data_IF_609192444906
#
_entry.id   IF_609192444906
#
_cell.length_a   1.000
_cell.length_b   1.000
_cell.length_c   1.000
_cell.angle_alpha   90.00
_cell.angle_beta   90.00
_cell.angle_gamma   90.00
#
_symmetry.space_group_name_H-M   'P 1'
#
loop_
_entity.id
_entity.type
_entity.pdbx_description
1 polymer ?
#
# COMPACT_ATOMS: atom_id res chain seq x y z
N UNK A 1 -7.88 22.29 6.25
CA UNK A 1 -7.23 20.98 5.63
C UNK A 1 -8.17 20.73 4.09
N UNK A 2 -7.73 21.49 2.93
CA UNK A 2 -8.04 21.02 1.71
C UNK A 2 -7.86 19.80 1.08
N UNK A 3 -8.02 18.97 0.14
CA UNK A 3 -7.59 17.43 0.05
C UNK A 3 -7.85 17.59 -1.68
N UNK A 4 -7.06 17.41 -2.54
CA UNK A 4 -7.37 17.77 -3.81
C UNK A 4 -6.89 16.20 -4.54
N UNK A 5 -7.77 15.19 -4.71
CA UNK A 5 -7.04 13.97 -6.08
C UNK A 5 -6.93 13.94 -7.13
N UNK A 6 -5.72 13.83 -7.85
CA UNK A 6 -5.29 14.32 -9.09
C UNK A 6 -5.06 13.33 -9.89
N UNK A 7 -6.54 13.09 -10.86
CA UNK A 7 -6.35 11.95 -11.79
C UNK A 7 -5.29 11.64 -12.73
N UNK A 8 -4.69 10.52 -12.56
CA UNK A 8 -3.64 10.55 -13.85
C UNK A 8 -4.06 8.85 -15.19
N UNK A 9 -3.45 9.03 -16.09
CA UNK A 9 -3.39 7.21 -16.59
C UNK A 9 -3.03 6.27 -15.64
N UNK A 10 -3.57 5.00 -15.26
CA UNK A 10 -3.04 4.08 -15.29
C UNK A 10 -1.47 3.80 -15.16
N UNK A 11 -0.73 3.71 -13.89
CA UNK A 11 0.82 3.89 -14.04
C UNK A 11 0.89 2.15 -14.32
N UNK A 12 1.75 2.11 -15.49
CA UNK A 12 2.56 0.57 -15.78
C UNK A 12 4.09 0.59 -16.00
N UNK A 13 4.60 -0.85 -15.86
CA UNK A 13 5.98 -0.55 -15.86
C UNK A 13 6.73 0.30 -16.86
N UNK A 14 7.45 0.92 -16.58
CA UNK A 14 8.51 1.58 -17.75
C UNK A 14 7.53 3.37 -17.43
N UNK A 15 6.70 3.67 -16.91
CA UNK A 15 6.09 4.82 -16.88
C UNK A 15 6.65 5.72 -16.32
N UNK A 16 7.01 7.13 -16.89
CA UNK A 16 7.35 7.93 -16.23
C UNK A 16 6.98 8.72 -15.08
N UNK A 17 6.46 8.50 -14.17
CA UNK A 17 5.98 8.72 -12.96
C UNK A 17 6.46 9.97 -12.31
N UNK A 18 7.51 10.47 -12.07
CA UNK A 18 8.46 11.43 -11.81
C UNK A 18 7.67 12.67 -12.53
N UNK A 19 8.06 12.75 -13.69
CA UNK A 19 7.13 13.91 -14.91
C UNK A 19 5.99 14.11 -14.68
N UNK A 20 5.22 12.53 -15.04
CA UNK A 20 3.56 12.71 -14.79
C UNK A 20 3.11 13.48 -13.30
N UNK A 21 3.95 13.49 -12.07
CA UNK A 21 3.56 13.76 -11.10
C UNK A 21 3.80 15.40 -10.97
N UNK A 22 4.81 15.57 -11.13
CA UNK A 22 5.53 17.37 -11.73
C UNK A 22 4.38 18.01 -12.65
N UNK A 23 4.28 17.60 -13.52
CA UNK A 23 2.62 18.00 -14.65
C UNK A 23 1.76 17.76 -13.53
N UNK A 24 1.27 16.75 -12.90
CA UNK A 24 -0.48 16.84 -12.69
C UNK A 24 -0.48 17.94 -11.46
N UNK A 25 0.63 18.12 -10.95
CA UNK A 25 0.24 18.82 -9.51
C UNK A 25 0.72 20.55 -9.93
N UNK A 26 1.42 20.53 -11.43
CA UNK A 26 1.64 21.99 -11.64
C UNK A 26 0.97 23.29 -11.43
N UNK A 27 -0.56 22.91 -12.39
CA UNK A 27 -1.80 24.06 -12.44
C UNK A 27 -2.47 24.00 -11.22
N UNK A 28 -1.75 23.77 -10.07
CA UNK A 28 -2.46 23.81 -8.98
C UNK A 28 -1.56 23.96 -7.44
N UNK A 29 -0.63 23.48 -7.60
CA UNK A 29 0.57 23.76 -6.59
C UNK A 29 1.18 24.91 -6.18
N UNK A 30 0.63 25.23 -4.52
CA UNK A 30 1.01 26.42 -3.91
C UNK A 30 2.76 26.14 -2.96
N UNK A 31 2.90 27.40 -2.74
CA UNK A 31 3.68 26.99 -1.90
C UNK A 31 3.48 26.77 -0.31
N UNK A 32 3.83 25.74 0.44
CA UNK A 32 4.17 24.96 1.55
C UNK A 32 2.76 23.98 1.52
N UNK A 33 2.07 23.65 0.13
CA UNK A 33 0.94 22.24 0.03
C UNK A 33 2.47 20.95 -0.04
N UNK A 34 1.68 19.93 0.06
CA UNK A 34 1.97 18.70 0.35
C UNK A 34 1.63 17.56 -0.85
N UNK A 35 2.57 16.84 -1.28
CA UNK A 35 2.17 16.17 -2.57
C UNK A 35 2.22 14.34 -2.09
N UNK A 36 1.31 13.80 -1.84
CA UNK A 36 1.02 12.84 -1.10
C UNK A 36 1.10 11.69 -2.51
N UNK A 37 1.59 10.61 -2.15
CA UNK A 37 2.23 9.42 -3.22
C UNK A 37 1.53 8.41 -3.11
N UNK A 38 0.80 7.42 -3.87
CA UNK A 38 1.13 6.11 -3.65
C UNK A 38 2.26 5.31 -4.18
N UNK A 39 2.77 4.54 -3.03
CA UNK A 39 3.86 3.90 -3.07
C UNK A 39 3.70 2.64 -3.87
N UNK A 40 2.89 2.41 -3.83
CA UNK A 40 2.75 0.96 -5.26
C UNK A 40 2.15 0.86 -6.24
N UNK A 41 1.71 2.47 -6.71
CA UNK A 41 1.41 3.50 -7.87
C UNK A 41 2.94 3.69 -8.60
N UNK A 42 4.05 3.87 -7.68
CA UNK A 42 5.55 3.94 -7.92
C UNK A 42 6.19 2.37 -8.57
N UNK A 43 6.06 1.94 -7.33
CA UNK A 43 6.37 0.25 -7.42
C UNK A 43 5.96 -0.19 -8.77
N UNK A 44 4.85 -0.21 -8.83
CA UNK A 44 4.46 -0.89 -9.91
C UNK A 44 4.97 -0.35 -11.70
N UNK A 45 5.00 1.69 -11.69
CA UNK A 45 5.84 2.01 -12.33
C UNK A 45 7.21 2.03 -12.62
N UNK A 46 7.81 1.54 -11.81
CA UNK A 46 9.41 0.99 -11.60
C UNK A 46 9.68 -0.58 -11.97
N UNK A 47 8.40 -1.21 -12.58
CA UNK A 47 8.33 -2.65 -12.75
C UNK A 47 8.75 -3.62 -11.45
N UNK A 48 8.81 -3.00 -9.87
CA UNK A 48 8.70 -3.63 -9.61
C UNK A 48 7.65 -5.28 -9.07
N UNK A 49 7.63 -5.69 -9.98
CA UNK A 49 6.45 -6.96 -9.94
C UNK A 49 6.88 -7.92 -9.98
N UNK A 50 6.56 -9.21 -9.48
CA UNK A 50 7.01 -10.26 -9.82
C UNK A 50 5.33 -11.25 -9.82
N UNK A 51 5.58 -12.36 -10.94
CA UNK A 51 4.55 -13.10 -11.26
C UNK A 51 4.56 -14.18 -10.64
N UNK A 52 3.74 -14.44 -10.01
CA UNK A 52 3.47 -15.54 -8.28
C UNK A 52 2.68 -16.46 -9.52
N UNK A 53 2.75 -16.60 -11.08
CA UNK A 53 2.27 -18.12 -11.69
C UNK A 53 3.70 -19.10 -11.80
N UNK A 54 4.49 -18.49 -11.72
CA UNK A 54 6.07 -19.00 -11.87
C UNK A 54 6.30 -19.74 -10.19
N UNK A 55 5.93 -19.39 -9.63
CA UNK A 55 6.23 -20.18 -8.15
C UNK A 55 5.70 -21.04 -7.89
N UNK A 56 7.00 -22.03 -7.11
CA UNK A 56 6.54 -23.84 -6.68
C UNK A 56 6.41 -23.71 -4.72
N UNK A 57 5.45 -23.95 -4.98
CA UNK A 57 4.99 -23.25 -3.07
C UNK A 57 5.87 -24.57 -2.71
N UNK A 58 6.63 -24.29 -1.23
CA UNK A 58 7.29 -25.12 -0.06
C UNK A 58 6.04 -25.93 0.60
N UNK A 59 6.63 -26.63 1.34
CA UNK A 59 5.61 -27.40 2.45
C UNK A 59 5.20 -26.22 3.21
N UNK A 60 6.19 -25.48 3.55
CA UNK A 60 5.51 -24.26 4.54
C UNK A 60 5.02 -23.36 3.95
N UNK A 61 4.90 -22.94 3.13
CA UNK A 61 3.97 -22.29 2.22
C UNK A 61 2.70 -23.22 2.29
N UNK A 62 2.28 -24.02 1.83
CA UNK A 62 1.40 -25.16 1.81
C UNK A 62 0.60 -25.08 2.98
N UNK A 63 1.76 -24.70 4.43
CA UNK A 63 1.63 -25.08 5.73
C UNK A 63 0.57 -23.60 5.97
N UNK A 64 1.28 -23.04 6.16
CA UNK A 64 0.98 -21.34 6.09
C UNK A 64 -0.64 -20.64 5.35
N UNK A 65 -0.65 -21.17 4.16
CA UNK A 65 -2.24 -20.83 3.71
C UNK A 65 -3.75 -21.52 3.70
N UNK A 66 -3.25 -23.12 3.97
CA UNK A 66 -4.18 -23.98 4.80
C UNK A 66 -4.55 -23.84 6.14
N UNK A 67 -3.51 -23.91 6.78
CA UNK A 67 -3.76 -23.73 8.46
C UNK A 67 -3.34 -22.58 9.30
N UNK A 68 -2.59 -22.02 8.48
CA UNK A 68 -2.37 -20.72 9.49
C UNK A 68 -3.57 -19.62 8.73
N UNK A 69 -3.51 -19.52 7.56
CA UNK A 69 -4.56 -18.16 7.05
C UNK A 69 -5.93 -18.37 7.02
N UNK A 70 -6.58 -19.89 6.58
CA UNK A 70 -8.01 -20.40 6.70
C UNK A 70 -8.04 -20.25 8.39
N UNK A 71 -7.12 -21.56 9.32
CA UNK A 71 -8.08 -21.62 10.20
C UNK A 71 -7.23 -20.84 11.45
N UNK A 72 -6.42 -20.40 11.62
CA UNK A 72 -5.92 -19.23 13.12
C UNK A 72 -6.50 -17.93 12.13
N UNK A 73 -6.40 -17.65 11.41
CA UNK A 73 -7.12 -16.38 10.87
C UNK A 73 -8.28 -16.34 11.13
N UNK A 74 -8.66 -16.93 10.18
CA UNK A 74 -9.85 -17.20 9.97
C UNK A 74 -11.02 -17.35 11.17
N UNK A 75 -10.39 -18.60 12.10
CA UNK A 75 -11.21 -18.61 13.08
C UNK A 75 -11.12 -17.86 14.50
N UNK A 76 -9.96 -17.58 14.89
CA UNK A 76 -8.99 -17.18 15.62
C UNK A 76 -8.86 -15.44 15.40
N UNK A 77 -8.01 -15.49 14.73
CA UNK A 77 -7.05 -13.98 14.96
C UNK A 77 -7.54 -13.15 13.99
N UNK A 78 -8.47 -13.40 13.51
CA UNK A 78 -9.53 -12.28 12.39
C UNK A 78 -10.77 -11.82 13.22
N UNK A 79 -11.53 -13.29 14.30
CA UNK A 79 -12.70 -12.56 15.47
C UNK A 79 -11.69 -11.59 16.10
N UNK A 80 -10.42 -11.88 16.58
CA UNK A 80 -9.81 -11.38 18.07
C UNK A 80 -9.45 -10.08 17.36
N UNK A 81 -9.32 -9.30 16.08
CA UNK A 81 -8.78 -8.53 15.29
C UNK A 81 -10.22 -7.51 14.82
N UNK A 82 -11.39 -8.33 15.19
CA UNK A 82 -12.72 -7.88 14.64
C UNK A 82 -12.90 -7.76 12.82
N UNK A 83 -12.42 -8.48 12.38
CA UNK A 83 -12.73 -8.67 10.88
C UNK A 83 -14.19 -8.65 10.92
N UNK A 84 -14.69 -7.72 9.32
CA UNK A 84 -15.73 -8.29 9.23
C UNK A 84 -16.18 -9.68 8.24
N UNK A 85 -17.57 -9.64 8.37
CA UNK A 85 -18.22 -11.15 7.98
C UNK A 85 -17.52 -11.37 6.45
N UNK A 86 -17.71 -10.88 5.96
CA UNK A 86 -17.09 -11.13 4.14
C UNK A 86 -15.46 -11.17 4.27
N UNK A 87 -14.72 -10.43 5.31
CA UNK A 87 -13.30 -10.79 5.30
C UNK A 87 -12.83 -12.39 5.79
N UNK A 88 -13.45 -12.48 6.94
CA UNK A 88 -13.35 -13.63 7.41
C UNK A 88 -14.00 -14.72 6.90
N UNK A 89 -14.53 -14.89 6.16
CA UNK A 89 -15.74 -15.92 4.74
C UNK A 89 -14.20 -16.00 3.93
N UNK A 90 -13.98 -15.02 3.02
CA UNK A 90 -12.25 -15.40 2.21
C UNK A 90 -11.68 -15.87 2.95
N UNK A 91 -11.11 -15.42 4.20
CA UNK A 91 -9.94 -16.21 4.75
C UNK A 91 -10.42 -17.76 5.13
N UNK A 92 -11.27 -18.26 5.33
CA UNK A 92 -11.84 -19.28 5.75
C UNK A 92 -11.78 -20.15 4.34
N UNK A 93 -12.15 -19.47 3.33
CA UNK A 93 -12.13 -20.15 1.73
C UNK A 93 -11.04 -19.80 1.14
N UNK A 94 -9.94 -19.33 1.75
CA UNK A 94 -8.44 -18.65 0.75
C UNK A 94 -8.09 -19.96 0.18
N UNK A 95 -7.76 -19.31 -0.94
CA UNK A 95 -7.54 -19.74 -2.33
C UNK A 95 -6.15 -21.08 -1.94
N UNK A 96 -6.16 -22.58 -1.83
CA UNK A 96 -4.68 -23.02 -1.38
C UNK A 96 -3.66 -23.23 -2.66
N UNK A 97 -4.09 -22.59 -4.21
CA UNK A 97 -2.80 -23.13 -5.15
C UNK A 97 -2.46 -21.75 -5.48
N UNK A 98 -3.06 -20.69 -5.40
CA UNK A 98 -3.05 -19.10 -5.81
C UNK A 98 -2.63 -18.64 -4.22
N UNK A 99 -3.27 -18.84 -3.21
CA UNK A 99 -2.23 -18.36 -1.73
C UNK A 99 -1.18 -19.29 -1.92
N UNK A 100 -1.05 -20.35 -1.79
CA UNK A 100 0.51 -21.26 -1.39
C UNK A 100 1.75 -19.93 -2.00
N UNK A 101 1.15 -19.89 -3.48
CA UNK A 101 1.97 -19.34 -4.35
C UNK A 101 2.72 -17.92 -3.42
N UNK A 102 1.79 -16.90 -2.91
CA UNK A 102 1.82 -15.77 -2.65
C UNK A 102 2.11 -15.80 -1.33
N UNK A 103 2.32 -17.14 -0.55
CA UNK A 103 2.99 -17.45 0.59
C UNK A 103 4.55 -17.74 0.58
N UNK A 104 4.82 -18.28 -0.45
CA UNK A 104 5.97 -18.37 -1.14
C UNK A 104 6.40 -17.20 -1.39
N UNK A 105 6.18 -16.59 -2.26
CA UNK A 105 6.62 -15.30 -2.48
C UNK A 105 7.12 -14.17 -1.32
N UNK A 106 5.86 -13.99 -0.76
CA UNK A 106 6.44 -13.47 0.73
C UNK A 106 7.41 -14.06 1.81
N UNK A 107 7.79 -15.61 2.01
CA UNK A 107 9.10 -16.27 2.24
C UNK A 107 9.78 -15.65 2.16
N UNK A 108 10.27 -16.29 0.35
CA UNK A 108 11.53 -15.75 0.23
C UNK A 108 12.35 -14.07 0.13
N UNK A 109 10.85 -12.96 0.21
CA UNK A 109 11.11 -11.43 0.15
C UNK A 109 11.31 -10.56 1.19
N UNK A 110 10.42 -11.11 2.03
CA UNK A 110 9.81 -10.54 3.35
C UNK A 110 9.88 -11.44 4.83
N UNK A 111 10.19 -13.14 4.61
CA UNK A 111 10.91 -13.53 5.30
C UNK A 111 9.49 -14.18 5.88
N UNK A 112 9.27 -15.16 7.31
CA UNK A 112 8.68 -15.82 7.57
C UNK A 112 7.93 -15.24 8.90
N UNK A 113 8.38 -14.16 9.56
CA UNK A 113 7.83 -13.05 10.39
C UNK A 113 6.43 -12.09 9.44
N UNK A 114 6.73 -12.04 8.29
CA UNK A 114 6.09 -11.18 7.98
C UNK A 114 4.70 -12.35 6.96
N UNK A 115 4.86 -13.80 6.59
CA UNK A 115 3.90 -14.52 5.43
C UNK A 115 3.07 -15.37 6.87
N UNK A 116 4.03 -14.60 8.31
CA UNK A 116 2.43 -15.29 9.11
C UNK A 116 1.34 -13.94 9.36
N UNK A 117 1.52 -13.08 8.78
CA UNK A 117 0.27 -12.00 8.91
C UNK A 117 -0.41 -11.98 7.51
N UNK A 118 -1.77 -11.66 7.84
CA UNK A 118 -2.68 -11.99 6.85
C UNK A 118 -2.66 -10.24 6.13
N UNK A 119 -3.04 -10.04 4.88
CA UNK A 119 -3.05 -8.94 4.23
C UNK A 119 -1.59 -7.88 4.61
N UNK A 120 -1.20 -7.43 2.87
CA UNK A 120 0.07 -6.21 2.91
C UNK A 120 1.16 -7.19 3.91
N UNK A 121 1.43 -8.00 3.43
CA UNK A 121 2.81 -9.29 3.29
C UNK A 121 4.19 -8.35 3.67
N UNK A 122 4.61 -7.55 4.51
CA UNK A 122 5.43 -6.83 4.19
C UNK A 122 6.16 -6.10 3.25
N UNK A 123 5.39 -5.53 2.42
CA UNK A 123 4.57 -4.52 1.67
C UNK A 123 4.39 -5.22 0.21
N UNK A 124 3.56 -6.65 0.18
CA UNK A 124 4.00 -7.42 -1.04
C UNK A 124 2.04 -7.68 -1.28
N UNK A 125 1.54 -7.12 -2.17
CA UNK A 125 0.10 -6.85 -2.40
C UNK A 125 0.24 -7.29 -3.98
N UNK A 126 -1.17 -8.09 -4.05
CA UNK A 126 -1.53 -8.37 -5.27
C UNK A 126 -3.15 -7.47 -6.07
N UNK A 127 -3.54 -6.51 -4.79
CA UNK A 127 -4.74 -5.79 -5.54
C UNK A 127 -4.25 -4.78 -6.66
N UNK A 128 -5.30 -4.39 -7.11
CA UNK A 128 -4.75 -3.50 -8.53
C UNK A 128 -3.79 -3.78 -9.56
N UNK A 129 -3.57 -4.88 -9.48
CA UNK A 129 -2.64 -5.16 -10.54
C UNK A 129 -2.96 -6.65 -11.91
N UNK A 130 -2.17 -6.55 -12.86
CA UNK A 130 -3.25 -7.52 -13.82
C UNK A 130 -2.46 -9.29 -13.18
N UNK A 131 -2.88 -10.07 -13.87
CA UNK A 131 -3.03 -11.05 -14.27
C UNK A 131 -2.58 -12.28 -12.31
N UNK A 132 -1.08 -12.48 -12.32
CA UNK A 132 -0.83 -13.05 -11.04
C UNK A 132 0.68 -12.07 -10.36
N UNK A 133 0.27 -11.00 -10.90
CA UNK A 133 1.29 -9.78 -10.56
C UNK A 133 0.92 -9.41 -8.89
N UNK A 134 2.02 -10.00 -8.19
CA UNK A 134 2.38 -9.10 -7.09
C UNK A 134 2.98 -7.98 -7.14
N UNK A 135 3.07 -6.75 -6.86
CA UNK A 135 3.96 -5.69 -6.23
C UNK A 135 5.21 -5.99 -5.26
N UNK A 136 6.32 -5.39 -5.12
CA UNK A 136 7.13 -5.34 -4.03
C UNK A 136 6.89 -3.91 -3.75
N UNK A 137 7.05 -3.94 -2.07
CA UNK A 137 7.74 -2.58 -1.80
C UNK A 137 9.02 -1.63 -2.26
N UNK A 138 9.00 -1.03 -2.16
CA UNK A 138 10.08 0.07 -2.60
C UNK A 138 10.72 0.14 -1.36
N UNK A 139 12.74 -0.46 -1.82
CA UNK A 139 13.19 -0.60 -0.69
C UNK A 139 14.10 1.08 -0.90
N UNK A 140 13.98 1.87 -1.56
CA UNK A 140 14.71 3.21 -1.52
C UNK A 140 13.52 4.72 -1.64
N UNK A 141 12.47 4.65 -0.87
CA UNK A 141 11.44 5.39 -0.87
C UNK A 141 11.48 6.84 -0.23
N UNK A 142 12.99 6.92 0.15
CA UNK A 142 13.77 8.29 0.56
C UNK A 142 13.83 9.09 -1.53
N UNK A 143 14.93 8.03 -1.71
CA UNK A 143 15.36 8.95 -3.37
C UNK A 143 14.07 8.91 -3.97
N UNK A 144 13.07 8.26 -4.09
CA UNK A 144 11.82 8.78 -4.92
C UNK A 144 11.22 10.10 -4.53
N UNK A 145 10.72 9.58 -3.02
CA UNK A 145 9.99 11.01 -2.74
C UNK A 145 11.74 12.35 -3.21
N UNK A 146 12.65 11.98 -2.62
CA UNK A 146 13.78 13.39 -3.42
C UNK A 146 13.85 13.43 -5.04
N UNK A 147 13.56 12.57 -5.76
CA UNK A 147 13.66 12.79 -7.60
C UNK A 147 12.08 13.57 -7.56
N UNK A 148 11.17 13.26 -6.90
CA UNK A 148 9.63 13.71 -7.31
C UNK A 148 9.48 14.99 -6.77
N UNK A 149 10.38 15.33 -5.61
CA UNK A 149 10.15 16.67 -4.67
C UNK A 149 11.20 17.74 -5.88
N UNK A 150 12.09 17.38 -6.16
CA UNK A 150 13.36 17.77 -7.17
C UNK A 150 12.44 18.00 -8.49
N UNK A 151 11.72 17.14 -8.99
CA UNK A 151 10.87 17.72 -10.40
C UNK A 151 10.14 18.62 -10.17
N UNK A 152 9.44 18.67 -9.23
CA UNK A 152 8.35 19.67 -8.49
C UNK A 152 8.83 21.04 -8.64
N UNK A 153 10.16 20.92 -7.68
CA UNK A 153 10.65 22.75 -7.31
C UNK A 153 11.09 22.68 -8.67
N UNK A 154 12.00 21.72 -9.78
CA UNK A 154 12.02 22.19 -11.28
C UNK A 154 11.07 22.94 -12.04
N UNK A 155 10.29 22.26 -12.31
CA UNK A 155 9.39 22.18 -12.72
C UNK A 155 8.35 23.71 -12.76
N UNK A 156 8.40 23.56 -11.28
CA UNK A 156 7.15 24.88 -10.31
C UNK A 156 7.93 26.10 -10.14
N UNK A 157 8.82 25.95 -9.08
CA UNK A 157 9.86 26.62 -8.30
C UNK A 157 8.64 26.87 -6.79
N UNK A 158 8.15 26.18 -6.78
CA UNK A 158 6.89 26.38 -5.53
C UNK A 158 8.32 25.19 -4.07
N UNK A 159 7.62 25.69 -3.15
CA UNK A 159 8.13 25.12 -1.51
C UNK A 159 6.91 24.17 -1.41
N UNK A 160 7.12 23.41 -1.38
CA UNK A 160 6.26 21.91 -1.50
C UNK A 160 7.07 20.63 -0.86
N UNK A 161 6.10 20.07 0.31
CA UNK A 161 6.45 18.77 0.73
C UNK A 161 5.97 17.56 -0.24
N UNK A 162 6.92 16.29 -0.55
CA UNK A 162 6.69 15.43 -0.93
C UNK A 162 6.65 13.86 0.02
N UNK A 163 5.68 13.41 -0.17
CA UNK A 163 5.17 12.30 1.13
C UNK A 163 4.95 10.82 0.23
N UNK A 164 5.79 9.76 0.36
CA UNK A 164 5.21 8.50 -0.41
C UNK A 164 4.71 7.74 1.07
N UNK A 165 3.14 6.90 1.03
CA UNK A 165 2.77 6.44 1.66
C UNK A 165 1.98 5.20 0.87
N UNK A 166 2.09 4.05 1.67
CA UNK A 166 1.54 2.69 1.63
C UNK A 166 0.25 2.88 2.43
N UNK A 167 -0.70 1.83 2.16
CA UNK A 167 -2.42 1.79 2.95
C UNK A 167 -1.97 0.80 3.86
N UNK A 168 -0.92 0.67 4.50
CA UNK A 168 -0.34 -0.48 5.11
C UNK A 168 -0.92 0.39 6.52
N UNK A 169 -0.99 -0.15 7.54
CA UNK A 169 -1.54 0.06 9.15
C UNK A 169 -0.13 0.95 9.85
N UNK A 170 -0.47 2.12 10.52
CA UNK A 170 0.10 2.49 11.42
C UNK A 170 -0.89 2.62 12.34
N UNK A 171 -0.24 2.25 13.21
CA UNK A 171 -0.94 1.87 14.94
C UNK A 171 -0.24 3.13 15.93
N UNK A 172 -1.46 4.38 16.76
CA UNK A 172 -0.58 4.93 17.66
C UNK A 172 -1.47 4.70 18.53
N UNK A 173 -0.32 5.09 20.25
CA UNK A 173 -0.93 4.52 21.41
C UNK A 173 -0.09 6.08 21.61
N UNK A 174 -0.83 7.79 21.96
CA UNK A 174 -0.48 8.75 22.44
C UNK A 174 0.62 8.94 21.01
N UNK A 175 1.80 9.59 21.40
CA UNK A 175 3.27 9.73 20.41
C UNK A 175 3.81 8.52 20.21
N UNK A 176 3.27 7.16 20.63
CA UNK A 176 4.26 6.21 20.14
C UNK A 176 3.09 5.96 19.24
N UNK A 177 3.80 5.22 17.72
CA UNK A 177 3.75 5.28 16.53
C UNK A 177 4.50 3.70 16.05
N UNK A 178 3.48 2.73 15.93
CA UNK A 178 4.10 1.66 15.12
C UNK A 178 3.60 0.71 13.90
N UNK A 179 3.92 0.17 13.47
CA UNK A 179 3.01 -1.12 12.29
C UNK A 179 4.45 -2.59 11.96
N UNK A 180 4.08 -2.85 11.06
CA UNK A 180 4.35 -4.15 10.99
C UNK A 180 4.61 -4.05 9.25
N UNK A 181 4.89 -2.85 8.77
CA UNK A 181 5.49 -2.26 7.32
C UNK A 181 7.21 -2.09 7.37
N UNK A 182 7.27 -2.62 6.88
CA UNK A 182 9.39 -2.26 6.84
C UNK A 182 9.62 -1.21 6.42
N UNK A 183 10.28 -0.19 7.21
CA UNK A 183 10.90 0.86 6.62
C UNK A 183 9.79 1.96 6.46
N UNK A 184 9.27 2.28 7.39
CA UNK A 184 8.23 3.00 7.69
C UNK A 184 9.23 4.92 7.64
N UNK A 185 8.08 5.99 7.84
CA UNK A 185 8.86 7.44 7.82
C UNK A 185 9.90 7.61 9.35
N UNK A 186 10.52 8.25 9.20
CA UNK A 186 11.32 8.44 10.77
C UNK A 186 10.32 8.56 12.05
N UNK A 187 10.60 8.04 13.27
CA UNK A 187 9.31 8.07 14.28
C UNK A 187 8.61 7.14 14.69
N UNK A 188 8.36 6.08 13.57
CA UNK A 188 7.56 4.91 13.84
C UNK A 188 8.14 3.69 13.55
N UNK A 189 8.07 3.57 14.46
CA UNK A 189 8.64 1.70 15.08
C UNK A 189 8.03 0.57 14.12
N UNK A 190 9.36 0.20 13.17
CA UNK A 190 8.52 -1.63 12.53
C UNK A 190 8.97 -2.26 13.51
N UNK A 191 8.01 -3.50 13.28
CA UNK A 191 7.42 -4.74 14.18
C UNK A 191 7.45 -5.55 13.30
N UNK A 192 8.12 -6.46 12.95
CA UNK A 192 7.57 -7.83 11.81
C UNK A 192 6.57 -8.33 12.09
N UNK A 193 6.05 -8.92 11.18
CA UNK A 193 4.82 -9.97 11.26
C UNK A 193 3.30 -9.50 11.87
N UNK A 194 2.44 -10.78 12.59
CA UNK A 194 1.07 -9.33 12.95
C UNK A 194 1.43 -8.85 14.26
N UNK A 195 1.84 -9.06 15.04
CA UNK A 195 1.79 -8.46 16.18
C UNK A 195 1.68 -7.16 16.36
N UNK A 196 1.95 -6.29 15.71
CA UNK A 196 1.37 -4.98 15.42
C UNK A 196 0.11 -4.48 14.57
N UNK A 197 -0.46 -5.67 14.01
CA UNK A 197 -1.82 -5.41 13.41
C UNK A 197 -2.93 -5.89 15.00
N UNK A 198 -2.22 -6.93 15.56
CA UNK A 198 -3.29 -7.90 16.15
C UNK A 198 -3.37 -6.96 17.57
N UNK A 199 -2.12 -6.50 18.33
CA UNK A 199 -2.43 -5.44 19.26
C UNK A 199 -3.44 -3.92 18.53
N UNK A 200 -2.46 -3.65 17.74
CA UNK A 200 -3.28 -2.67 17.33
C UNK A 200 -4.76 -2.24 17.07
N UNK A 201 -5.54 -3.56 16.61
CA UNK A 201 -6.64 -4.01 16.20
C UNK A 201 -7.39 -4.32 17.47
N UNK A 202 -7.02 -5.36 18.38
CA UNK A 202 -7.49 -5.70 19.39
C UNK A 202 -7.90 -4.35 20.50
N UNK A 203 -6.61 -3.99 20.77
CA UNK A 203 -6.78 -2.24 21.20
C UNK A 203 -7.55 -1.49 20.86
N UNK A 204 -8.10 -1.26 19.65
CA UNK A 204 -8.68 -0.44 19.25
C UNK A 204 -8.13 1.11 19.04
N UNK A 205 -6.52 1.05 18.98
CA UNK A 205 -5.82 1.86 18.62
C UNK A 205 -6.52 2.81 17.43
N UNK A 206 -5.46 4.02 17.52
CA UNK A 206 -5.84 4.93 16.15
C UNK A 206 -4.75 4.24 14.99
N UNK A 207 -5.76 4.04 14.43
CA UNK A 207 -5.13 3.73 12.89
C UNK A 207 -4.94 4.49 11.99
N UNK A 208 -4.03 4.43 11.33
CA UNK A 208 -3.28 5.64 10.08
C UNK A 208 -2.92 5.14 8.97
N UNK A 209 -2.64 5.42 7.56
CA UNK A 209 -1.99 4.98 6.57
C UNK A 209 -0.65 5.18 7.08
N UNK A 210 0.29 4.44 6.59
CA UNK A 210 2.09 4.45 6.62
C UNK A 210 2.19 5.47 5.44
N UNK A 211 3.25 6.37 6.00
CA UNK A 211 3.85 7.49 5.75
C UNK A 211 5.02 6.64 5.49
N UNK A 212 6.34 6.64 4.20
CA UNK A 212 7.54 5.57 4.27
C UNK A 212 8.76 7.07 3.86
N UNK A 213 8.40 8.09 3.11
CA UNK A 213 9.28 8.97 2.73
C UNK A 213 9.02 10.28 3.02
N UNK A 214 9.85 11.21 3.22
CA UNK A 214 9.29 13.17 3.17
C UNK A 214 10.15 13.45 2.58
N UNK A 215 10.07 14.23 1.16
CA UNK A 215 11.00 15.13 0.94
C UNK A 215 10.54 16.36 1.07
N UNK A 216 11.41 17.20 0.82
CA UNK A 216 11.50 18.65 1.25
C UNK A 216 11.32 19.49 2.59
N UNK A 217 10.89 20.51 2.68
CA UNK A 217 10.36 20.77 4.09
C UNK A 217 10.19 20.14 5.35
N UNK A 218 10.93 20.19 6.39
CA UNK A 218 10.74 18.69 7.41
C UNK A 218 9.23 18.95 7.74
N UNK A 219 8.88 17.86 8.19
CA UNK A 219 7.73 17.14 8.47
C UNK A 219 7.98 16.60 9.85
N UNK A 220 6.83 17.03 11.01
CA UNK A 220 6.72 16.32 12.19
C UNK A 220 5.97 14.72 11.65
N UNK A 221 5.94 13.66 12.67
CA UNK A 221 5.69 12.61 12.12
C UNK A 221 4.20 12.12 12.13
N UNK A 222 3.63 13.06 13.09
CA UNK A 222 2.16 13.13 13.55
C UNK A 222 1.35 14.07 12.08
N UNK A 223 1.83 14.56 11.63
CA UNK A 223 1.24 15.27 10.05
C UNK A 223 1.44 14.61 9.42
N UNK A 224 2.61 13.92 9.15
CA UNK A 224 2.77 12.92 7.87
C UNK A 224 2.09 11.75 8.10
N UNK A 225 1.54 11.04 9.08
CA UNK A 225 0.62 10.39 9.25
C UNK A 225 -0.66 10.72 9.41
N UNK A 226 -1.35 12.07 9.45
CA UNK A 226 -2.24 12.58 9.03
C UNK A 226 -2.82 12.73 7.45
N UNK A 227 -1.77 13.80 7.16
CA UNK A 227 -1.59 13.52 5.72
C UNK A 227 -1.74 12.10 4.57
N UNK A 228 -0.86 11.41 5.16
CA UNK A 228 -1.20 9.95 4.10
C UNK A 228 -2.05 9.48 4.54
N UNK A 229 -3.00 9.04 5.91
CA UNK A 229 -4.38 8.85 6.50
C UNK A 229 -5.74 9.54 5.17
N UNK A 230 -5.67 10.68 5.10
CA UNK A 230 -6.28 11.93 4.47
C UNK A 230 -6.29 11.09 2.92
N UNK A 231 -4.82 11.62 2.44
CA UNK A 231 -4.58 11.03 1.06
C UNK A 231 -5.21 9.47 0.79
N UNK A 232 -5.00 8.81 1.60
CA UNK A 232 -5.91 7.33 1.34
C UNK A 232 -7.16 7.20 1.05
N UNK A 233 -7.99 7.92 2.23
CA UNK A 233 -9.25 7.90 2.23
C UNK A 233 -10.06 9.21 0.97
N UNK A 234 -9.65 10.57 0.51
CA UNK A 234 -9.60 10.33 -0.71
C UNK A 234 -9.24 9.54 -2.02
N UNK A 235 -8.52 8.93 -2.22
CA UNK A 235 -8.05 8.15 -3.51
C UNK A 235 -8.32 7.29 -3.73
N UNK A 236 -9.19 6.67 -2.44
CA UNK A 236 -10.32 5.40 -2.48
C UNK A 236 -9.31 4.23 -2.42
N UNK A 237 -9.49 2.86 -3.33
CA UNK A 237 -8.87 1.64 -3.38
C UNK A 237 -8.92 1.39 -4.75
N UNK A 238 -9.14 1.84 -5.70
CA UNK A 238 -8.86 2.27 -7.17
C UNK A 238 -9.53 0.75 -7.44
N UNK A 239 -9.40 -0.48 -8.49
CA UNK A 239 -10.32 -1.03 -8.86
C UNK A 239 -10.60 -1.97 -8.05
N UNK A 240 -9.64 -1.86 -6.66
CA UNK A 240 -10.65 -3.10 -5.56
C UNK A 240 -9.47 -3.24 -4.21
N UNK A 241 -10.39 -3.29 -2.80
CA UNK A 241 -9.63 -3.09 -1.75
C UNK A 241 -8.83 -4.35 -1.70
N UNK A 242 -9.34 -5.60 -2.02
CA UNK A 242 -8.33 -6.33 -2.16
C UNK A 242 -8.52 -7.03 -3.80
N UNK A 243 -7.40 -8.54 -3.99
CA UNK A 243 -7.81 -8.82 -5.36
C UNK A 243 -9.56 -9.25 -5.25
N UNK A 244 -9.87 -9.99 -4.54
CA UNK A 244 -11.29 -10.51 -5.16
C UNK A 244 -12.41 -9.26 -5.08
N UNK A 245 -12.48 -8.14 -4.68
CA UNK A 245 -13.41 -7.29 -4.63
C UNK A 245 -12.89 -6.74 -5.83
N UNK A 246 -11.86 -6.63 -6.33
CA UNK A 246 -11.05 -6.21 -7.69
C UNK A 246 -11.77 -6.91 -8.62
N UNK A 247 -11.01 -8.15 -8.57
CA UNK A 247 -11.89 -9.19 -9.38
C UNK A 247 -13.35 -9.32 -9.81
N UNK A 248 -14.17 -9.43 -8.57
CA UNK A 248 -15.70 -8.82 -8.49
C UNK A 248 -16.21 -7.63 -9.34
N UNK A 249 -15.50 -6.65 -9.34
CA UNK A 249 -15.72 -5.58 -9.85
C UNK A 249 -15.43 -5.25 -11.66
N UNK A 250 -14.82 -6.40 -11.48
CA UNK A 250 -14.50 -6.09 -13.01
C UNK A 250 -14.62 -7.78 -14.00
N UNK A 251 -15.85 -8.53 -13.21
CA UNK A 251 -16.45 -9.50 -13.53
C UNK A 251 -15.72 -11.02 -13.96
N UNK A 252 -14.53 -10.89 -13.49
CA UNK A 252 -13.81 -11.96 -13.85
C UNK A 252 -13.42 -12.61 -12.62
N UNK A 253 -12.15 -13.45 -13.01
CA UNK A 253 -11.72 -14.30 -11.95
C UNK A 253 -10.43 -13.55 -11.75
N UNK A 254 -9.71 -13.50 -10.92
CA UNK A 254 -7.86 -12.50 -10.25
C UNK A 254 -7.11 -12.66 -11.23
N UNK A 255 -6.95 -13.75 -11.66
CA UNK A 255 -6.08 -13.88 -12.88
C UNK A 255 -6.32 -13.74 -14.15
N UNK A 256 -7.47 -13.00 -14.18
CA UNK A 256 -8.08 -12.96 -15.84
C UNK A 256 -7.78 -11.25 -16.04
N UNK A 257 -7.86 -10.67 -14.79
CA UNK A 257 -7.90 -8.94 -14.88
C UNK A 257 -6.22 -8.39 -15.12
N UNK A 258 -6.30 -7.94 -16.30
CA UNK A 258 -5.87 -7.26 -17.62
C UNK A 258 -5.31 -6.00 -16.97
N UNK A 259 -4.27 -5.61 -17.63
CA UNK A 259 -3.99 -4.04 -17.81
C UNK A 259 -4.97 -3.10 -18.64
N UNK A 260 -5.76 -3.82 -19.70
CA UNK A 260 -6.54 -3.13 -20.64
C UNK A 260 -7.70 -2.90 -19.77
N UNK A 261 -8.08 -3.80 -18.26
CA UNK A 261 -9.01 -3.14 -17.61
C UNK A 261 -9.12 -2.63 -16.70
N UNK A 262 -7.92 -2.26 -16.18
CA UNK A 262 -7.25 -1.40 -15.12
C UNK A 262 -7.10 -0.16 -15.71
N UNK A 263 -6.98 -0.08 -16.91
CA UNK A 263 -6.77 1.30 -17.35
C UNK A 263 -8.35 1.67 -17.38
N UNK A 264 -9.09 1.14 -17.32
CA UNK A 264 -10.70 1.69 -17.69
C UNK A 264 -11.04 1.97 -16.09
N UNK A 265 -10.26 2.38 -14.67
CA UNK A 265 -10.43 2.10 -13.57
C UNK A 265 -10.34 3.75 -13.63
N UNK A 266 -10.86 4.88 -12.62
CA UNK A 266 -10.35 6.17 -12.20
C UNK A 266 -9.00 6.03 -11.35
N UNK A 267 -8.00 6.16 -11.62
CA UNK A 267 -6.42 6.05 -11.17
C UNK A 267 -6.00 7.48 -10.44
N UNK A 268 -6.19 7.52 -9.35
CA UNK A 268 -5.41 9.01 -8.14
C UNK A 268 -4.65 8.43 -7.31
N UNK A 269 -3.12 8.56 -8.26
CA UNK A 269 -1.91 7.96 -7.30
C UNK A 269 -1.60 9.06 -6.32
N UNK A 270 -2.14 10.34 -6.74
CA UNK A 270 -1.29 11.77 -6.30
C UNK A 270 -2.71 12.56 -5.66
N UNK A 271 -2.24 12.64 -4.43
CA UNK A 271 -2.92 14.08 -3.61
C UNK A 271 -2.29 15.29 -2.77
N UNK A 272 -2.90 15.78 -3.24
CA UNK A 272 -2.79 17.52 -3.28
C UNK A 272 -2.92 17.88 -2.03
N UNK A 273 -2.35 18.06 -0.89
CA UNK A 273 -3.03 18.44 0.65
C UNK A 273 -2.57 19.74 1.08
N UNK A 274 -2.92 20.66 1.25
CA UNK A 274 -3.45 22.05 1.90
C UNK A 274 -3.84 22.21 3.20
N UNK A 275 -2.99 23.09 4.15
CA UNK A 275 -3.10 23.49 5.16
C UNK A 275 -3.78 24.89 4.99
N UNK A 276 -5.07 24.87 5.35
CA UNK A 276 -5.91 26.50 5.24
C UNK A 276 -4.92 27.32 6.23
N UNK A 277 -5.31 28.53 5.29
CA UNK A 277 -4.98 29.53 5.95
C UNK A 277 -5.61 30.11 7.21
#
# INVERSE_FOLDING_TARGET
>A
MKVLPLRTRYWRPGYDYVRAVARAVQPHIRDWDIVVISEKAISTAKGNLVDESALSPSLTSRFLARFWTRIVWGYFLGLLCRFRAPTLAHLRLYPLREGSKHKELVLQRAGLLHALKYGSEGGVDLSNLPYSFASLPLTNSEEEAEHIHGEIVRLTGRRASVVVSDTDSTFSLGNFHFTSRPRPFKGIHAFPGPLPFIVGRTLKLKQRATPLAVAGPSMRVETALNVAERAHHIRGYGAGRTIWDMSQRQGTTPSEVTWKMLETVRHFPIVLVRFGD
#
